data_IF_498385733017
#
_entry.id   IF_498385733017
#
_cell.length_a   1.000
_cell.length_b   1.000
_cell.length_c   1.000
_cell.angle_alpha   90.00
_cell.angle_beta   90.00
_cell.angle_gamma   90.00
#
_symmetry.space_group_name_H-M   'P 1'
#
loop_
_entity.id
_entity.type
_entity.pdbx_description
1 polymer ?
2 non-polymer ?
3 non-polymer ?
4 water ?
#
# COMPACT_ATOMS: atom_id res chain seq x y z
N UNK A 2 -5.49 -35.08 -2.09
CA UNK A 2 -4.91 -33.77 -2.52
C UNK A 2 -4.05 -33.94 -3.77
N UNK A 3 -3.72 -32.82 -4.40
CA UNK A 3 -2.90 -32.82 -5.60
C UNK A 3 -2.21 -31.47 -5.75
N UNK A 4 -1.19 -31.41 -6.60
CA UNK A 4 -0.46 -30.17 -6.81
C UNK A 4 -0.97 -29.43 -8.03
N UNK A 5 -1.01 -28.11 -7.94
CA UNK A 5 -1.49 -27.28 -9.04
C UNK A 5 -0.53 -26.10 -9.22
N UNK A 6 -0.09 -25.89 -10.46
CA UNK A 6 0.84 -24.82 -10.76
C UNK A 6 0.12 -23.50 -11.02
N UNK A 7 0.51 -22.47 -10.28
CA UNK A 7 -0.07 -21.13 -10.41
C UNK A 7 1.03 -20.20 -10.91
N UNK A 8 0.68 -19.30 -11.79
CA UNK A 8 1.65 -18.35 -12.33
C UNK A 8 1.75 -17.12 -11.43
N UNK A 9 2.94 -16.90 -10.87
CA UNK A 9 3.15 -15.72 -10.05
C UNK A 9 3.40 -14.63 -11.09
N UNK A 10 2.42 -13.76 -11.26
CA UNK A 10 2.50 -12.69 -12.24
C UNK A 10 3.40 -11.55 -11.77
N UNK A 11 4.62 -11.53 -12.27
CA UNK A 11 5.56 -10.48 -11.93
C UNK A 11 6.20 -9.99 -13.22
N UNK A 12 6.66 -8.75 -13.22
CA UNK A 12 7.32 -8.17 -14.39
C UNK A 12 8.27 -7.13 -13.83
N UNK A 13 9.17 -7.60 -12.97
CA UNK A 13 10.15 -6.77 -12.27
C UNK A 13 11.11 -5.98 -13.15
N UNK A 14 11.36 -6.47 -14.36
CA UNK A 14 12.29 -5.78 -15.27
C UNK A 14 11.61 -4.80 -16.21
N UNK A 15 10.29 -4.65 -16.07
CA UNK A 15 9.53 -3.71 -16.90
C UNK A 15 9.66 -2.31 -16.33
N UNK A 16 10.05 -1.33 -17.15
CA UNK A 16 10.19 0.05 -16.66
C UNK A 16 8.94 0.59 -15.97
N UNK A 17 7.77 0.16 -16.42
CA UNK A 17 6.53 0.64 -15.82
C UNK A 17 6.43 0.25 -14.35
N UNK A 18 6.96 -0.93 -14.01
CA UNK A 18 6.92 -1.38 -12.62
C UNK A 18 8.02 -0.63 -11.85
N UNK A 19 9.20 -0.55 -12.45
CA UNK A 19 10.34 0.13 -11.83
C UNK A 19 10.01 1.60 -11.53
N UNK A 20 9.39 2.28 -12.49
CA UNK A 20 9.03 3.69 -12.34
C UNK A 20 7.95 3.90 -11.29
N UNK A 21 7.07 2.93 -11.14
CA UNK A 21 5.98 3.03 -10.16
C UNK A 21 6.60 3.12 -8.77
N UNK A 22 7.58 2.25 -8.49
CA UNK A 22 8.24 2.28 -7.19
C UNK A 22 9.24 3.42 -7.06
N UNK A 23 9.84 3.85 -8.18
CA UNK A 23 10.78 4.97 -8.12
C UNK A 23 10.00 6.23 -7.73
N UNK A 24 8.79 6.35 -8.25
CA UNK A 24 7.92 7.47 -7.93
C UNK A 24 7.64 7.49 -6.43
N UNK A 25 7.32 6.32 -5.88
CA UNK A 25 7.03 6.25 -4.45
C UNK A 25 8.29 6.47 -3.62
N UNK A 26 9.42 5.96 -4.08
CA UNK A 26 10.67 6.14 -3.33
C UNK A 26 10.98 7.63 -3.23
N UNK A 27 10.88 8.33 -4.36
CA UNK A 27 11.14 9.77 -4.35
C UNK A 27 10.15 10.49 -3.45
N UNK A 28 8.92 10.01 -3.41
CA UNK A 28 7.87 10.58 -2.58
C UNK A 28 8.24 10.45 -1.10
N UNK A 29 8.84 9.33 -0.73
CA UNK A 29 9.26 9.10 0.65
C UNK A 29 10.58 9.80 0.96
N UNK A 30 11.39 10.02 -0.08
CA UNK A 30 12.69 10.68 0.05
C UNK A 30 12.50 12.19 0.11
N UNK A 31 11.96 12.66 1.23
CA UNK A 31 11.66 14.08 1.45
C UNK A 31 12.79 15.07 1.14
N UNK A 32 13.99 14.81 1.63
CA UNK A 32 15.09 15.74 1.39
C UNK A 32 15.83 15.49 0.09
N UNK A 33 15.36 14.51 -0.67
CA UNK A 33 15.96 14.20 -1.96
C UNK A 33 17.43 13.81 -2.01
N UNK A 34 17.93 13.14 -0.98
CA UNK A 34 19.33 12.73 -0.99
C UNK A 34 19.50 11.28 -1.46
N UNK A 35 18.42 10.70 -1.97
CA UNK A 35 18.46 9.33 -2.48
C UNK A 35 18.47 8.23 -1.45
N UNK A 36 18.15 8.54 -0.20
CA UNK A 36 18.14 7.54 0.85
C UNK A 36 16.96 7.71 1.82
N UNK A 37 16.37 6.60 2.25
CA UNK A 37 15.27 6.64 3.20
C UNK A 37 15.52 5.57 4.25
N UNK A 38 14.82 5.63 5.38
CA UNK A 38 15.01 4.64 6.43
C UNK A 38 13.67 4.17 6.95
N UNK A 39 13.66 3.00 7.59
CA UNK A 39 12.42 2.48 8.17
C UNK A 39 11.96 3.47 9.23
N UNK A 40 12.92 4.11 9.90
CA UNK A 40 12.60 5.09 10.94
C UNK A 40 11.72 6.20 10.40
N UNK A 41 12.09 6.72 9.23
CA UNK A 41 11.35 7.79 8.58
C UNK A 41 9.97 7.33 8.14
N UNK A 42 9.89 6.11 7.62
CA UNK A 42 8.63 5.55 7.16
C UNK A 42 7.66 5.37 8.34
N UNK A 43 8.17 4.86 9.45
CA UNK A 43 7.33 4.64 10.62
C UNK A 43 6.91 5.99 11.23
N UNK A 44 7.79 6.97 11.20
CA UNK A 44 7.45 8.28 11.74
C UNK A 44 6.32 8.87 10.89
N UNK A 45 6.41 8.67 9.58
CA UNK A 45 5.38 9.16 8.67
C UNK A 45 4.05 8.49 9.00
N UNK A 46 4.09 7.19 9.25
CA UNK A 46 2.88 6.44 9.55
C UNK A 46 2.27 6.79 10.90
N UNK A 47 3.10 6.85 11.94
CA UNK A 47 2.60 7.11 13.28
C UNK A 47 2.51 8.56 13.73
N UNK A 48 3.61 9.29 13.61
CA UNK A 48 3.64 10.68 14.05
C UNK A 48 2.94 11.66 13.11
N UNK A 49 2.80 11.27 11.85
CA UNK A 49 2.17 12.14 10.86
C UNK A 49 0.74 11.71 10.52
N UNK A 50 0.63 10.62 9.75
CA UNK A 50 -0.67 10.13 9.31
C UNK A 50 -1.65 9.79 10.42
N UNK A 51 -1.30 8.87 11.31
CA UNK A 51 -2.22 8.49 12.37
C UNK A 51 -2.59 9.64 13.28
N UNK A 52 -1.62 10.53 13.54
CA UNK A 52 -1.88 11.69 14.40
C UNK A 52 -2.93 12.61 13.77
N UNK A 53 -2.76 12.93 12.49
CA UNK A 53 -3.69 13.81 11.80
C UNK A 53 -5.07 13.18 11.59
N UNK A 54 -5.13 11.86 11.48
CA UNK A 54 -6.40 11.15 11.32
C UNK A 54 -7.05 10.96 12.68
N UNK A 55 -6.33 11.35 13.73
CA UNK A 55 -6.79 11.24 15.10
C UNK A 55 -7.12 9.79 15.47
N UNK A 56 -6.32 8.87 14.94
CA UNK A 56 -6.49 7.46 15.23
C UNK A 56 -6.27 7.27 16.74
N UNK A 57 -6.87 6.23 17.31
CA UNK A 57 -6.69 5.97 18.74
C UNK A 57 -5.29 5.44 18.96
N UNK A 58 -4.78 5.55 20.20
CA UNK A 58 -3.44 5.06 20.50
C UNK A 58 -3.27 3.61 20.05
N UNK A 59 -4.29 2.78 20.30
CA UNK A 59 -4.21 1.38 19.92
C UNK A 59 -4.24 1.19 18.40
N UNK A 60 -5.07 1.96 17.70
CA UNK A 60 -5.14 1.84 16.25
C UNK A 60 -3.80 2.25 15.65
N UNK A 61 -3.17 3.25 16.25
CA UNK A 61 -1.87 3.73 15.79
C UNK A 61 -0.82 2.65 15.99
N UNK A 62 -0.87 1.99 17.14
CA UNK A 62 0.05 0.93 17.48
C UNK A 62 -0.08 -0.25 16.52
N UNK A 63 -1.31 -0.65 16.23
CA UNK A 63 -1.54 -1.78 15.33
C UNK A 63 -1.07 -1.42 13.93
N UNK A 64 -1.39 -0.21 13.50
CA UNK A 64 -0.99 0.28 12.18
C UNK A 64 0.53 0.26 12.05
N UNK A 65 1.21 0.71 13.10
CA UNK A 65 2.68 0.74 13.07
C UNK A 65 3.23 -0.67 12.92
N UNK A 66 2.67 -1.64 13.65
CA UNK A 66 3.13 -3.02 13.54
C UNK A 66 3.03 -3.53 12.10
N UNK A 67 1.93 -3.16 11.42
CA UNK A 67 1.72 -3.59 10.04
C UNK A 67 2.69 -2.92 9.07
N UNK A 68 2.96 -1.63 9.30
CA UNK A 68 3.89 -0.89 8.46
C UNK A 68 5.31 -1.45 8.65
N UNK A 69 5.67 -1.71 9.91
CA UNK A 69 6.99 -2.27 10.19
C UNK A 69 7.15 -3.61 9.47
N UNK A 70 6.16 -4.48 9.59
CA UNK A 70 6.24 -5.78 8.94
C UNK A 70 6.33 -5.65 7.42
N UNK A 71 5.51 -4.77 6.86
CA UNK A 71 5.47 -4.57 5.41
C UNK A 71 6.83 -4.14 4.85
N UNK A 72 7.39 -3.07 5.41
CA UNK A 72 8.67 -2.60 4.90
C UNK A 72 9.87 -3.42 5.31
N UNK A 73 9.73 -4.22 6.36
CA UNK A 73 10.83 -5.09 6.74
C UNK A 73 10.80 -6.19 5.70
N UNK A 74 9.63 -6.39 5.10
CA UNK A 74 9.47 -7.38 4.05
C UNK A 74 10.26 -6.96 2.82
N UNK A 75 10.58 -5.67 2.75
CA UNK A 75 11.37 -5.10 1.64
C UNK A 75 12.83 -5.03 2.02
N UNK A 76 13.18 -5.60 3.17
CA UNK A 76 14.55 -5.59 3.62
C UNK A 76 14.99 -4.38 4.41
N UNK A 77 14.04 -3.52 4.80
CA UNK A 77 14.38 -2.33 5.56
C UNK A 77 14.35 -2.58 7.06
N UNK A 78 15.36 -2.07 7.75
CA UNK A 78 15.47 -2.23 9.21
C UNK A 78 15.81 -0.89 9.84
N UNK A 79 15.41 -0.72 11.10
CA UNK A 79 15.68 0.54 11.79
C UNK A 79 17.15 0.92 11.80
N UNK A 80 17.42 2.21 11.61
CA UNK A 80 18.79 2.70 11.63
C UNK A 80 19.62 2.50 10.39
N UNK A 81 19.05 1.92 9.34
CA UNK A 81 19.80 1.69 8.12
C UNK A 81 19.27 2.45 6.92
N UNK A 82 20.13 3.28 6.33
CA UNK A 82 19.74 4.03 5.14
C UNK A 82 19.63 3.08 3.96
N UNK A 83 18.62 3.30 3.13
CA UNK A 83 18.36 2.45 1.97
C UNK A 83 18.27 3.30 0.70
N UNK A 84 19.03 2.93 -0.32
CA UNK A 84 19.00 3.65 -1.60
C UNK A 84 18.04 2.91 -2.52
N UNK A 85 17.65 3.52 -3.65
CA UNK A 85 16.67 2.87 -4.53
C UNK A 85 16.97 1.46 -5.04
N UNK A 86 18.20 1.20 -5.53
CA UNK A 86 18.45 -0.16 -6.02
C UNK A 86 18.12 -1.26 -5.00
N UNK A 87 18.51 -1.05 -3.74
CA UNK A 87 18.25 -2.03 -2.69
C UNK A 87 16.75 -2.07 -2.39
N UNK A 88 16.13 -0.89 -2.39
CA UNK A 88 14.70 -0.77 -2.14
C UNK A 88 13.94 -1.59 -3.18
N UNK A 89 14.30 -1.43 -4.44
CA UNK A 89 13.64 -2.16 -5.52
C UNK A 89 13.85 -3.66 -5.37
N UNK A 90 15.07 -4.07 -5.06
CA UNK A 90 15.37 -5.48 -4.87
C UNK A 90 14.51 -6.03 -3.75
N UNK A 91 14.30 -5.21 -2.72
CA UNK A 91 13.48 -5.62 -1.60
C UNK A 91 12.03 -5.81 -2.03
N UNK A 92 11.56 -4.97 -2.93
CA UNK A 92 10.20 -5.09 -3.42
C UNK A 92 10.01 -6.34 -4.24
N UNK A 93 11.07 -6.77 -4.93
CA UNK A 93 10.98 -7.99 -5.72
C UNK A 93 10.77 -9.16 -4.76
N UNK A 94 11.49 -9.17 -3.64
CA UNK A 94 11.35 -10.26 -2.68
C UNK A 94 9.99 -10.21 -1.97
N UNK A 95 9.53 -9.01 -1.64
CA UNK A 95 8.23 -8.85 -0.97
C UNK A 95 7.12 -9.32 -1.90
N UNK A 96 7.16 -8.84 -3.14
CA UNK A 96 6.13 -9.22 -4.12
C UNK A 96 6.07 -10.72 -4.32
N UNK A 97 7.23 -11.36 -4.39
CA UNK A 97 7.28 -12.79 -4.59
C UNK A 97 6.68 -13.54 -3.40
N UNK A 98 7.04 -13.10 -2.18
CA UNK A 98 6.52 -13.72 -0.97
C UNK A 98 5.02 -13.52 -0.85
N UNK A 99 4.57 -12.31 -1.14
CA UNK A 99 3.15 -11.96 -1.06
C UNK A 99 2.31 -12.75 -2.06
N UNK A 100 2.80 -12.86 -3.29
CA UNK A 100 2.09 -13.56 -4.34
C UNK A 100 1.97 -15.05 -4.03
N UNK A 101 2.92 -15.59 -3.27
CA UNK A 101 2.84 -17.00 -2.89
C UNK A 101 1.77 -17.16 -1.82
N UNK A 102 1.72 -16.23 -0.87
CA UNK A 102 0.70 -16.28 0.19
C UNK A 102 -0.67 -16.14 -0.48
N UNK A 103 -0.72 -15.25 -1.47
CA UNK A 103 -1.93 -14.97 -2.25
C UNK A 103 -2.44 -16.25 -2.91
N UNK A 104 -1.55 -16.98 -3.55
CA UNK A 104 -1.89 -18.23 -4.23
C UNK A 104 -2.33 -19.30 -3.25
N UNK A 105 -1.81 -19.26 -2.03
CA UNK A 105 -2.15 -20.23 -0.98
C UNK A 105 -3.32 -19.73 -0.15
N UNK A 106 -3.86 -18.58 -0.54
CA UNK A 106 -4.97 -17.97 0.17
C UNK A 106 -4.70 -17.82 1.66
N UNK A 107 -3.53 -17.27 1.97
CA UNK A 107 -3.12 -16.97 3.32
C UNK A 107 -3.08 -15.45 3.33
N UNK A 108 -3.47 -14.82 4.45
CA UNK A 108 -3.45 -13.35 4.49
C UNK A 108 -2.09 -12.73 4.17
N UNK A 109 -2.10 -11.72 3.31
CA UNK A 109 -0.87 -11.03 2.91
C UNK A 109 -0.57 -9.84 3.81
N UNK A 110 0.66 -9.34 3.73
CA UNK A 110 1.06 -8.19 4.53
C UNK A 110 0.33 -6.95 4.06
N UNK A 111 -0.01 -6.89 2.76
CA UNK A 111 -0.73 -5.73 2.25
C UNK A 111 -2.17 -5.78 2.74
N UNK A 112 -2.75 -6.98 2.84
CA UNK A 112 -4.10 -7.10 3.34
C UNK A 112 -4.12 -6.68 4.82
N UNK A 113 -3.13 -7.12 5.59
CA UNK A 113 -3.10 -6.77 7.00
C UNK A 113 -2.88 -5.28 7.24
N UNK A 114 -2.08 -4.65 6.39
CA UNK A 114 -1.85 -3.21 6.51
C UNK A 114 -3.19 -2.57 6.19
N UNK A 115 -3.86 -3.10 5.17
CA UNK A 115 -5.17 -2.59 4.80
C UNK A 115 -6.16 -2.68 5.95
N UNK A 116 -6.17 -3.81 6.65
CA UNK A 116 -7.07 -3.96 7.78
C UNK A 116 -6.84 -2.83 8.78
N UNK A 117 -5.59 -2.49 9.03
CA UNK A 117 -5.25 -1.45 9.99
C UNK A 117 -5.69 -0.06 9.56
N UNK A 118 -5.60 0.21 8.26
CA UNK A 118 -6.02 1.50 7.73
C UNK A 118 -7.54 1.58 7.77
N UNK A 119 -8.20 0.54 7.26
CA UNK A 119 -9.67 0.53 7.26
C UNK A 119 -10.21 0.63 8.69
N UNK A 120 -9.53 -0.01 9.64
CA UNK A 120 -9.97 0.04 11.04
C UNK A 120 -10.07 1.48 11.53
N UNK A 121 -9.13 2.32 11.13
CA UNK A 121 -9.12 3.72 11.54
C UNK A 121 -10.35 4.47 11.06
N UNK A 122 -10.88 4.08 9.90
CA UNK A 122 -12.05 4.73 9.34
C UNK A 122 -13.34 3.94 9.59
N UNK A 123 -13.25 2.88 10.40
CA UNK A 123 -14.41 2.03 10.69
C UNK A 123 -15.28 2.56 11.84
N UNK A 124 -15.97 3.67 11.60
CA UNK A 124 -16.83 4.26 12.63
C UNK A 124 -18.00 3.38 13.07
N UNK A 125 -18.66 2.74 12.12
CA UNK A 125 -19.81 1.89 12.45
C UNK A 125 -19.53 0.40 12.50
N UNK A 126 -18.28 0.02 12.26
CA UNK A 126 -17.92 -1.39 12.31
C UNK A 126 -18.24 -2.20 11.07
N UNK A 127 -18.74 -1.55 10.02
CA UNK A 127 -19.06 -2.25 8.77
C UNK A 127 -17.82 -2.53 7.93
N UNK A 128 -16.69 -1.93 8.33
CA UNK A 128 -15.45 -2.13 7.61
C UNK A 128 -15.34 -1.57 6.21
N UNK A 129 -15.97 -0.43 5.97
CA UNK A 129 -15.89 0.17 4.66
C UNK A 129 -15.33 1.57 4.73
N UNK A 130 -14.73 2.02 3.64
CA UNK A 130 -14.19 3.36 3.58
C UNK A 130 -15.00 4.11 2.55
N UNK A 131 -15.39 5.33 2.87
CA UNK A 131 -16.16 6.16 1.96
C UNK A 131 -15.20 6.98 1.13
N UNK A 132 -15.69 7.57 0.05
CA UNK A 132 -14.87 8.40 -0.82
C UNK A 132 -14.26 9.56 -0.03
N UNK A 133 -15.06 10.16 0.86
CA UNK A 133 -14.56 11.27 1.65
C UNK A 133 -13.47 10.83 2.62
N UNK A 134 -13.57 9.62 3.13
CA UNK A 134 -12.56 9.13 4.05
C UNK A 134 -11.27 8.87 3.27
N UNK A 135 -11.40 8.33 2.07
CA UNK A 135 -10.22 8.06 1.25
C UNK A 135 -9.56 9.38 0.85
N UNK A 136 -10.37 10.40 0.53
CA UNK A 136 -9.83 11.69 0.16
C UNK A 136 -9.00 12.26 1.31
N UNK A 137 -9.44 12.02 2.53
CA UNK A 137 -8.73 12.49 3.71
C UNK A 137 -7.39 11.76 3.81
N UNK A 138 -7.40 10.45 3.58
CA UNK A 138 -6.17 9.68 3.64
C UNK A 138 -5.21 10.11 2.54
N UNK A 139 -5.73 10.22 1.32
CA UNK A 139 -4.91 10.62 0.19
C UNK A 139 -4.18 11.93 0.42
N UNK A 140 -4.87 12.86 1.06
CA UNK A 140 -4.31 14.17 1.33
C UNK A 140 -3.30 14.12 2.47
N UNK A 141 -3.66 13.45 3.56
CA UNK A 141 -2.78 13.35 4.72
C UNK A 141 -1.53 12.51 4.46
N UNK A 142 -1.68 11.37 3.79
CA UNK A 142 -0.53 10.53 3.49
C UNK A 142 0.26 11.16 2.35
N UNK A 143 -0.43 11.97 1.54
CA UNK A 143 0.21 12.62 0.42
C UNK A 143 0.33 11.75 -0.81
N UNK A 144 -0.15 10.51 -0.75
CA UNK A 144 -0.05 9.61 -1.90
C UNK A 144 -1.01 10.02 -3.02
N UNK A 145 -2.12 10.64 -2.65
CA UNK A 145 -3.13 11.06 -3.62
C UNK A 145 -3.92 12.26 -3.10
N UNK A 146 -3.29 13.44 -3.05
CA UNK A 146 -3.95 14.65 -2.56
C UNK A 146 -5.08 15.17 -3.44
N UNK A 147 -5.00 14.89 -4.75
CA UNK A 147 -6.02 15.34 -5.69
C UNK A 147 -7.37 14.65 -5.51
N UNK A 148 -8.42 15.43 -5.29
CA UNK A 148 -9.75 14.88 -5.14
C UNK A 148 -10.16 14.08 -6.38
N UNK A 149 -9.76 14.57 -7.55
CA UNK A 149 -10.10 13.88 -8.78
C UNK A 149 -9.42 12.52 -8.85
N UNK A 150 -8.18 12.44 -8.36
CA UNK A 150 -7.48 11.17 -8.38
C UNK A 150 -8.12 10.21 -7.38
N UNK A 151 -8.63 10.74 -6.28
CA UNK A 151 -9.28 9.90 -5.28
C UNK A 151 -10.60 9.37 -5.84
N UNK A 152 -11.28 10.20 -6.64
CA UNK A 152 -12.52 9.76 -7.24
C UNK A 152 -12.21 8.71 -8.31
N UNK A 153 -11.04 8.86 -8.95
CA UNK A 153 -10.62 7.90 -9.97
C UNK A 153 -10.42 6.53 -9.31
N UNK A 154 -9.91 6.53 -8.09
CA UNK A 154 -9.69 5.28 -7.37
C UNK A 154 -11.01 4.55 -7.16
N UNK A 155 -12.02 5.26 -6.68
CA UNK A 155 -13.31 4.63 -6.43
C UNK A 155 -14.02 4.23 -7.73
N UNK A 156 -13.85 5.03 -8.78
CA UNK A 156 -14.46 4.74 -10.06
C UNK A 156 -13.83 3.47 -10.63
N UNK A 157 -12.52 3.34 -10.44
CA UNK A 157 -11.78 2.19 -10.91
C UNK A 157 -12.19 0.90 -10.23
N UNK A 158 -12.36 0.96 -8.91
CA UNK A 158 -12.73 -0.22 -8.14
C UNK A 158 -14.18 -0.63 -8.28
N UNK A 159 -14.47 -1.86 -7.86
CA UNK A 159 -15.84 -2.37 -7.86
C UNK A 159 -16.28 -2.14 -6.43
N UNK A 160 -17.22 -1.23 -6.26
CA UNK A 160 -17.72 -0.85 -4.94
C UNK A 160 -18.87 -1.72 -4.48
N UNK A 161 -19.16 -1.68 -3.18
CA UNK A 161 -20.26 -2.48 -2.65
C UNK A 161 -21.57 -1.84 -3.10
N UNK A 162 -22.69 -2.38 -2.66
CA UNK A 162 -23.98 -1.86 -3.07
C UNK A 162 -24.31 -0.44 -2.58
N UNK A 163 -23.44 0.13 -1.76
CA UNK A 163 -23.69 1.48 -1.24
C UNK A 163 -22.75 2.52 -1.83
N UNK A 164 -21.84 2.09 -2.69
CA UNK A 164 -20.90 3.03 -3.29
C UNK A 164 -19.63 3.21 -2.48
N UNK A 165 -19.44 2.37 -1.45
CA UNK A 165 -18.25 2.44 -0.61
C UNK A 165 -17.27 1.34 -1.01
N UNK A 166 -16.04 1.44 -0.52
CA UNK A 166 -15.00 0.47 -0.83
C UNK A 166 -14.67 -0.40 0.38
N UNK A 167 -14.47 -1.70 0.14
CA UNK A 167 -14.12 -2.61 1.23
C UNK A 167 -12.69 -3.09 1.04
N UNK A 168 -12.09 -3.59 2.11
CA UNK A 168 -10.71 -4.05 2.08
C UNK A 168 -10.43 -5.22 1.13
N UNK A 169 -11.40 -6.10 0.95
CA UNK A 169 -11.21 -7.23 0.07
C UNK A 169 -10.92 -6.75 -1.36
N UNK A 170 -11.67 -5.76 -1.81
CA UNK A 170 -11.49 -5.20 -3.14
C UNK A 170 -10.17 -4.41 -3.23
N UNK A 171 -9.91 -3.55 -2.26
CA UNK A 171 -8.70 -2.75 -2.28
C UNK A 171 -7.44 -3.61 -2.24
N UNK A 172 -7.49 -4.70 -1.50
CA UNK A 172 -6.33 -5.59 -1.40
C UNK A 172 -6.02 -6.19 -2.77
N UNK A 173 -7.05 -6.65 -3.48
CA UNK A 173 -6.85 -7.22 -4.81
C UNK A 173 -6.24 -6.18 -5.75
N UNK A 174 -6.73 -4.95 -5.67
CA UNK A 174 -6.24 -3.87 -6.51
C UNK A 174 -4.79 -3.53 -6.20
N UNK A 175 -4.49 -3.41 -4.91
CA UNK A 175 -3.13 -3.09 -4.47
C UNK A 175 -2.12 -4.16 -4.85
N UNK A 176 -2.55 -5.42 -4.80
CA UNK A 176 -1.68 -6.51 -5.17
C UNK A 176 -1.32 -6.38 -6.64
N UNK A 177 -2.32 -6.14 -7.47
CA UNK A 177 -2.05 -5.99 -8.89
C UNK A 177 -1.27 -4.74 -9.21
N UNK A 178 -1.48 -3.68 -8.43
CA UNK A 178 -0.80 -2.43 -8.66
C UNK A 178 0.67 -2.43 -8.20
N UNK A 179 0.91 -2.83 -6.95
CA UNK A 179 2.27 -2.82 -6.41
C UNK A 179 3.14 -4.03 -6.71
N UNK A 180 2.53 -5.20 -6.89
CA UNK A 180 3.31 -6.41 -7.11
C UNK A 180 3.36 -6.97 -8.53
N UNK A 181 2.23 -6.96 -9.23
CA UNK A 181 2.18 -7.59 -10.55
C UNK A 181 2.06 -6.76 -11.83
N UNK A 182 1.87 -5.45 -11.71
CA UNK A 182 1.73 -4.64 -12.92
C UNK A 182 0.56 -5.20 -13.76
N UNK A 183 -0.50 -5.59 -13.07
CA UNK A 183 -1.69 -6.14 -13.73
C UNK A 183 -2.45 -5.03 -14.44
N UNK A 184 -2.80 -5.23 -15.71
CA UNK A 184 -3.52 -4.20 -16.47
C UNK A 184 -4.83 -3.82 -15.79
N UNK A 185 -5.39 -4.77 -15.05
CA UNK A 185 -6.65 -4.57 -14.35
C UNK A 185 -6.49 -3.55 -13.22
N UNK A 186 -5.24 -3.33 -12.81
CA UNK A 186 -4.95 -2.40 -11.73
C UNK A 186 -4.48 -1.02 -12.19
N UNK A 187 -4.14 -0.88 -13.47
CA UNK A 187 -3.68 0.42 -13.95
C UNK A 187 -4.73 1.50 -13.69
N UNK A 188 -4.28 2.66 -13.25
CA UNK A 188 -5.19 3.75 -12.97
C UNK A 188 -5.78 3.74 -11.57
N UNK A 189 -5.32 2.81 -10.74
CA UNK A 189 -5.81 2.70 -9.37
C UNK A 189 -5.73 4.02 -8.60
N UNK A 190 -4.67 4.78 -8.81
CA UNK A 190 -4.50 6.05 -8.13
C UNK A 190 -4.69 7.24 -9.08
N UNK A 191 -5.46 7.04 -10.15
CA UNK A 191 -5.67 8.13 -11.09
C UNK A 191 -4.34 8.54 -11.71
N UNK A 192 -4.08 9.83 -11.74
CA UNK A 192 -2.82 10.34 -12.29
C UNK A 192 -1.82 10.61 -11.17
N UNK A 193 -2.18 10.22 -9.96
CA UNK A 193 -1.33 10.44 -8.81
C UNK A 193 -0.08 9.57 -8.74
N UNK A 194 -0.21 8.33 -9.21
CA UNK A 194 0.90 7.38 -9.21
C UNK A 194 0.93 6.64 -10.55
N UNK A 195 2.08 6.63 -11.23
CA UNK A 195 2.20 5.94 -12.52
C UNK A 195 2.11 4.42 -12.41
#
# INVERSE_FOLDING_TARGET
>A
MSSKYAVKLKTDFDNPRWIKRHKHMFDFLDINGNGKITLDEIVSKASDDICAKLEATPEQTKRHQVCVEAFFRGCGMEYGKEIAFPQFLDGWKQLATSELKKWARNEPTLIREWGDAVFDIFDKDGSGTITLDEWKAYGKISGISPSQEDCEATFRHCDLDNSGDLDVDEMTRQHLGFWYTLDPEADGLYGNGVP
#
